data_IF_428431025027
#
_entry.id   IF_428431025027
#
_cell.length_a   1.000
_cell.length_b   1.000
_cell.length_c   1.000
_cell.angle_alpha   90.00
_cell.angle_beta   90.00
_cell.angle_gamma   90.00
#
_symmetry.space_group_name_H-M   'P 1'
#
loop_
_entity.id
_entity.type
_entity.pdbx_description
1 polymer ?
#
# COMPACT_ATOMS: atom_id res chain seq x y z
N UNK A 1 22.33 24.47 -51.16
CA UNK A 1 22.75 25.96 -50.25
C UNK A 1 22.03 27.05 -50.78
N UNK A 2 20.66 26.97 -49.94
CA UNK A 2 19.01 27.55 -49.84
C UNK A 2 19.77 28.88 -48.65
N UNK A 3 19.43 30.23 -48.98
CA UNK A 3 19.13 31.50 -48.27
C UNK A 3 17.86 31.28 -47.87
N UNK A 4 17.92 31.54 -46.05
CA UNK A 4 17.03 31.96 -45.71
C UNK A 4 16.46 33.39 -45.95
N UNK A 5 15.04 33.06 -45.59
CA UNK A 5 14.16 34.38 -45.98
C UNK A 5 14.06 35.31 -45.35
N UNK A 6 14.10 36.53 -45.70
CA UNK A 6 13.91 37.71 -44.44
C UNK A 6 12.65 37.94 -43.82
N UNK A 7 12.62 38.01 -42.58
CA UNK A 7 11.51 37.73 -41.70
C UNK A 7 10.80 39.13 -42.18
N UNK A 8 9.61 39.46 -42.42
CA UNK A 8 8.82 40.84 -42.49
C UNK A 8 8.39 40.72 -41.47
N UNK A 9 8.94 41.19 -40.45
CA UNK A 9 8.28 41.84 -38.87
C UNK A 9 8.05 43.34 -39.81
N UNK A 10 6.97 43.70 -39.29
CA UNK A 10 5.94 44.95 -38.66
C UNK A 10 7.10 45.81 -38.28
N UNK A 11 7.21 47.02 -38.77
CA UNK A 11 8.36 48.01 -37.65
C UNK A 11 7.03 48.19 -36.84
N UNK A 12 7.14 47.93 -35.45
CA UNK A 12 7.08 48.29 -33.73
C UNK A 12 6.52 49.82 -33.96
N UNK A 13 5.49 50.02 -34.36
CA UNK A 13 4.64 51.57 -34.31
C UNK A 13 4.09 51.63 -32.93
N UNK A 14 5.18 52.45 -31.98
CA UNK A 14 4.60 52.34 -30.51
C UNK A 14 3.35 53.09 -31.01
N UNK A 15 1.93 52.90 -30.54
CA UNK A 15 0.93 53.68 -30.56
C UNK A 15 1.35 54.88 -29.35
N UNK A 16 1.72 56.24 -30.38
CA UNK A 16 1.79 57.37 -29.77
C UNK A 16 0.38 57.38 -28.75
N UNK A 17 0.98 57.89 -27.41
CA UNK A 17 -0.01 57.67 -26.29
C UNK A 17 -0.73 59.01 -26.50
N UNK A 18 -1.43 59.37 -27.49
CA UNK A 18 -2.44 60.43 -27.32
C UNK A 18 -3.62 59.68 -26.63
N UNK A 19 -3.35 58.93 -25.27
CA UNK A 19 -4.47 58.82 -24.54
C UNK A 19 -4.61 59.91 -23.97
N UNK A 20 -5.68 60.92 -23.66
CA UNK A 20 -5.70 61.72 -22.80
C UNK A 20 -5.97 60.60 -21.45
N UNK A 21 -5.46 60.41 -20.08
CA UNK A 21 -5.44 59.91 -19.40
C UNK A 21 -6.93 59.74 -19.06
N UNK A 22 -7.68 58.60 -18.95
CA UNK A 22 -9.06 58.58 -18.69
C UNK A 22 -9.47 59.24 -16.93
N UNK A 23 -10.02 60.43 -16.94
CA UNK A 23 -10.30 60.72 -15.91
C UNK A 23 -11.17 59.69 -15.28
N UNK A 24 -10.78 59.94 -13.79
CA UNK A 24 -11.01 58.83 -12.51
C UNK A 24 -12.58 59.26 -12.16
N UNK A 25 -12.75 58.42 -11.86
CA UNK A 25 -14.58 58.18 -11.95
C UNK A 25 -15.01 59.86 -10.88
N UNK A 26 -13.91 59.94 -9.83
CA UNK A 26 -14.23 60.82 -9.51
C UNK A 26 -14.08 62.44 -9.56
N UNK A 27 -13.45 62.40 -10.82
CA UNK A 27 -12.47 63.55 -11.38
C UNK A 27 -13.44 63.91 -12.50
N UNK A 28 -14.75 62.87 -13.21
CA UNK A 28 -16.02 62.40 -14.00
C UNK A 28 -16.70 63.92 -13.04
N UNK A 29 -17.06 63.14 -11.75
CA UNK A 29 -18.53 63.81 -11.14
C UNK A 29 -17.76 65.23 -10.66
N UNK A 30 -16.45 65.71 -10.42
CA UNK A 30 -15.93 66.78 -9.99
C UNK A 30 -16.34 68.10 -10.89
N UNK A 31 -15.35 67.47 -12.76
CA UNK A 31 -16.15 68.22 -13.44
C UNK A 31 -17.21 68.42 -13.89
N UNK A 32 -17.93 67.58 -13.77
CA UNK A 32 -19.66 67.70 -13.91
C UNK A 32 -20.56 68.59 -13.01
N UNK A 33 -20.00 68.63 -11.83
CA UNK A 33 -20.31 69.91 -11.10
C UNK A 33 -20.17 70.82 -11.12
N UNK A 34 -18.85 70.84 -11.74
CA UNK A 34 -18.74 72.34 -11.89
C UNK A 34 -19.21 73.21 -13.25
N UNK A 35 -19.48 71.84 -14.10
CA UNK A 35 -20.28 72.74 -15.07
C UNK A 35 -21.40 72.83 -15.29
N UNK A 36 -22.17 72.20 -13.99
CA UNK A 36 -23.37 72.30 -13.89
C UNK A 36 -23.88 73.73 -12.78
N UNK A 37 -22.66 74.27 -12.08
CA UNK A 37 -22.56 75.30 -11.58
C UNK A 37 -22.44 76.55 -12.45
N UNK A 38 -21.42 76.29 -13.44
CA UNK A 38 -21.10 77.44 -14.51
C UNK A 38 -22.30 77.60 -15.34
N UNK A 39 -22.83 76.65 -15.57
CA UNK A 39 -24.24 76.55 -16.32
C UNK A 39 -25.46 77.32 -15.88
N UNK A 40 -25.59 76.85 -14.40
CA UNK A 40 -26.63 77.56 -13.83
C UNK A 40 -26.56 78.69 -13.67
N UNK A 41 -25.12 79.46 -13.37
CA UNK A 41 -24.92 80.90 -13.34
C UNK A 41 -24.75 81.90 -14.38
N UNK A 42 -24.60 81.17 -15.58
CA UNK A 42 -24.76 81.74 -16.50
C UNK A 42 -26.69 81.71 -16.92
N UNK A 43 -27.14 81.04 -16.69
CA UNK A 43 -28.77 80.94 -16.68
C UNK A 43 -29.15 82.04 -15.63
N UNK A 44 -28.77 81.83 -14.62
CA UNK A 44 -29.15 83.08 -13.76
C UNK A 44 -29.28 84.40 -13.70
N UNK A 45 -27.92 84.55 -14.70
CA UNK A 45 -27.47 86.08 -14.64
C UNK A 45 -27.84 86.03 -16.08
N UNK A 46 -27.72 85.65 -17.14
CA UNK A 46 -27.92 86.10 -18.86
C UNK A 46 -28.79 85.70 -19.84
N UNK A 47 -30.82 85.13 -18.88
CA UNK A 47 -32.11 85.09 -19.43
C UNK A 47 -31.98 86.70 -19.91
N UNK A 48 -31.93 87.96 -19.33
CA UNK A 48 -32.56 89.35 -19.70
C UNK A 48 -31.36 90.14 -20.63
N UNK A 49 -29.88 89.13 -20.61
CA UNK A 49 -29.28 90.19 -20.84
C UNK A 49 -28.27 89.82 -21.97
N UNK A 50 -28.12 88.44 -22.26
CA UNK A 50 -27.44 87.61 -23.69
C UNK A 50 -27.99 85.98 -23.55
N UNK A 51 -28.64 85.91 -24.89
CA UNK A 51 -29.26 84.37 -25.12
C UNK A 51 -28.72 83.94 -25.48
N UNK A 52 -27.52 84.15 -26.21
CA UNK A 52 -26.34 83.79 -27.12
C UNK A 52 -25.30 82.91 -26.53
N UNK A 53 -24.82 83.67 -24.75
CA UNK A 53 -24.30 83.17 -23.77
C UNK A 53 -24.76 82.17 -23.32
N UNK A 54 -26.31 81.73 -22.83
CA UNK A 54 -27.31 80.85 -22.13
C UNK A 54 -27.18 79.34 -23.78
N UNK A 55 -26.84 80.05 -24.70
CA UNK A 55 -26.91 78.89 -26.09
C UNK A 55 -26.10 77.96 -25.68
N UNK A 56 -25.02 78.75 -25.86
CA UNK A 56 -23.33 77.90 -25.73
C UNK A 56 -23.32 77.43 -24.54
N UNK A 57 -23.50 78.06 -23.20
CA UNK A 57 -23.80 77.36 -22.00
C UNK A 57 -24.47 76.02 -22.40
N UNK A 58 -25.61 75.93 -22.67
CA UNK A 58 -26.41 74.66 -22.80
C UNK A 58 -26.25 74.14 -23.95
N UNK A 59 -25.58 74.30 -25.09
CA UNK A 59 -24.93 73.41 -25.96
C UNK A 59 -23.35 72.74 -25.53
N UNK A 60 -22.49 73.58 -24.60
CA UNK A 60 -21.44 72.40 -23.88
C UNK A 60 -22.11 71.64 -22.79
N UNK A 61 -22.99 72.16 -22.15
CA UNK A 61 -23.51 71.29 -21.14
C UNK A 61 -24.11 69.85 -22.06
N UNK A 62 -24.67 69.82 -23.06
CA UNK A 62 -25.23 69.18 -24.19
C UNK A 62 -23.90 67.83 -24.50
N UNK A 63 -23.00 68.72 -24.92
CA UNK A 63 -21.82 67.74 -25.90
C UNK A 63 -20.92 67.18 -24.54
N UNK A 64 -21.24 67.61 -23.37
CA UNK A 64 -19.82 66.85 -22.32
C UNK A 64 -21.19 65.63 -21.58
N UNK A 65 -22.46 66.00 -21.52
CA UNK A 65 -23.67 64.63 -21.46
C UNK A 65 -23.10 63.74 -22.45
N UNK A 66 -23.02 64.17 -24.07
CA UNK A 66 -23.14 63.17 -24.44
C UNK A 66 -22.02 62.43 -24.79
N UNK A 67 -20.73 63.00 -23.99
CA UNK A 67 -19.16 61.96 -23.91
C UNK A 67 -19.77 61.44 -22.49
N UNK A 68 -20.14 62.29 -21.89
CA UNK A 68 -20.53 60.81 -20.28
C UNK A 68 -21.20 59.91 -20.80
N UNK A 69 -22.33 59.80 -21.58
CA UNK A 69 -23.26 58.47 -21.89
C UNK A 69 -22.40 57.77 -23.04
N UNK A 70 -21.31 58.17 -23.88
CA UNK A 70 -20.58 57.44 -24.53
C UNK A 70 -19.68 56.54 -23.56
N UNK A 71 -18.53 56.92 -22.24
CA UNK A 71 -17.97 56.15 -21.35
C UNK A 71 -18.98 55.34 -20.70
N UNK A 72 -19.70 56.07 -19.89
CA UNK A 72 -20.93 54.96 -19.42
C UNK A 72 -21.03 53.41 -20.22
N UNK A 73 -21.41 53.57 -21.79
CA UNK A 73 -21.86 52.72 -22.70
C UNK A 73 -20.67 51.65 -22.84
N UNK A 74 -19.33 52.55 -22.65
CA UNK A 74 -17.96 51.92 -23.05
C UNK A 74 -17.87 50.73 -21.71
N UNK A 75 -17.80 51.25 -20.67
CA UNK A 75 -17.72 50.54 -19.37
C UNK A 75 -19.11 49.48 -18.81
N UNK A 76 -19.67 49.77 -19.71
CA UNK A 76 -20.96 48.83 -19.89
C UNK A 76 -20.33 47.51 -20.51
N UNK A 77 -20.16 48.00 -21.82
CA UNK A 77 -19.24 47.00 -22.86
C UNK A 77 -18.53 46.21 -21.95
N UNK A 78 -17.55 46.76 -20.99
CA UNK A 78 -16.22 45.90 -20.28
C UNK A 78 -16.69 44.71 -19.32
N UNK A 79 -17.68 45.58 -18.50
CA UNK A 79 -18.71 44.83 -17.81
C UNK A 79 -19.41 43.37 -18.57
N UNK A 80 -19.85 43.37 -19.15
CA UNK A 80 -20.57 42.20 -19.79
C UNK A 80 -19.26 41.77 -20.83
N UNK A 81 -18.19 42.01 -20.99
CA UNK A 81 -17.18 41.15 -21.34
C UNK A 81 -16.48 40.62 -20.29
N UNK A 82 -15.89 41.04 -19.28
CA UNK A 82 -15.66 40.64 -17.83
C UNK A 82 -16.67 39.24 -17.21
N UNK A 83 -18.00 39.39 -17.89
CA UNK A 83 -18.99 38.86 -17.16
C UNK A 83 -19.31 37.44 -18.26
N UNK A 84 -19.00 37.51 -19.05
CA UNK A 84 -18.65 36.40 -20.08
C UNK A 84 -17.76 35.60 -20.08
N UNK A 85 -16.47 36.37 -19.94
CA UNK A 85 -15.26 35.90 -19.28
C UNK A 85 -15.11 35.14 -17.79
N UNK A 86 -15.64 35.44 -16.71
CA UNK A 86 -15.86 35.03 -16.00
C UNK A 86 -17.14 33.66 -15.93
N UNK A 87 -18.24 33.64 -16.56
CA UNK A 87 -18.95 32.59 -17.06
C UNK A 87 -17.96 31.64 -18.05
N UNK A 88 -17.51 31.69 -19.21
CA UNK A 88 -16.40 30.95 -19.69
C UNK A 88 -15.21 30.08 -18.89
N UNK A 89 -14.90 30.98 -17.46
CA UNK A 89 -13.91 30.42 -16.35
C UNK A 89 -14.55 29.28 -15.47
N UNK A 90 -15.80 29.94 -15.18
CA UNK A 90 -16.36 28.92 -14.45
C UNK A 90 -17.07 27.38 -14.98
N UNK A 91 -17.30 27.66 -16.10
CA UNK A 91 -17.48 26.69 -17.31
C UNK A 91 -16.47 25.65 -17.40
N UNK A 92 -15.46 26.29 -17.60
CA UNK A 92 -14.17 25.59 -17.56
C UNK A 92 -13.75 24.49 -16.33
N UNK A 93 -13.97 25.47 -15.38
CA UNK A 93 -13.47 24.91 -13.87
C UNK A 93 -15.17 23.59 -13.74
N UNK A 94 -15.78 23.88 -14.15
CA UNK A 94 -16.83 22.90 -14.27
C UNK A 94 -16.72 21.31 -14.53
N UNK A 95 -16.08 21.41 -15.95
CA UNK A 95 -15.57 20.36 -17.14
C UNK A 95 -14.91 19.76 -16.22
N UNK A 96 -13.78 20.76 -15.87
CA UNK A 96 -12.40 20.15 -15.20
C UNK A 96 -12.61 18.92 -13.79
N UNK A 97 -13.66 19.68 -13.09
CA UNK A 97 -13.50 18.99 -11.85
C UNK A 97 -14.79 17.78 -12.35
N UNK A 98 -15.60 17.77 -13.56
CA UNK A 98 -16.41 16.54 -13.84
C UNK A 98 -15.10 15.50 -14.37
N UNK A 99 -14.37 15.87 -15.29
CA UNK A 99 -13.29 15.33 -15.76
C UNK A 99 -12.07 14.36 -14.47
N UNK A 100 -12.18 15.43 -13.42
CA UNK A 100 -11.09 15.07 -12.57
C UNK A 100 -11.83 13.96 -11.88
N UNK A 101 -13.30 14.15 -10.99
CA UNK A 101 -13.59 12.82 -10.79
C UNK A 101 -14.17 11.60 -11.21
N UNK A 102 -14.33 12.00 -12.87
CA UNK A 102 -14.60 10.95 -13.60
C UNK A 102 -13.18 10.02 -13.33
N UNK A 103 -11.96 10.31 -13.71
CA UNK A 103 -10.61 9.83 -13.57
C UNK A 103 -10.37 9.17 -12.30
N UNK A 104 -10.46 10.10 -11.39
CA UNK A 104 -10.59 9.56 -10.03
C UNK A 104 -10.93 7.98 -10.31
N UNK A 105 -12.25 8.29 -10.09
CA UNK A 105 -13.13 7.44 -9.69
C UNK A 105 -13.37 6.03 -10.61
N UNK A 106 -12.82 6.16 -11.54
CA UNK A 106 -12.43 4.93 -13.05
C UNK A 106 -11.13 4.38 -12.73
N UNK A 107 -10.12 5.10 -11.86
CA UNK A 107 -8.89 4.88 -11.00
C UNK A 107 -8.90 3.56 -9.94
N UNK A 108 -10.21 3.94 -8.97
CA UNK A 108 -10.24 3.73 -7.56
C UNK A 108 -11.13 2.59 -8.07
N UNK A 109 -11.54 2.36 -9.46
CA UNK A 109 -12.67 0.86 -9.96
C UNK A 109 -11.55 0.21 -10.13
N UNK A 110 -10.69 0.42 -11.28
CA UNK A 110 -9.75 -1.15 -11.63
C UNK A 110 -9.09 -1.15 -10.98
N UNK A 111 -8.71 -0.14 -9.55
CA UNK A 111 -7.66 -0.80 -8.57
C UNK A 111 -8.60 -1.73 -8.06
N UNK A 112 -9.46 -1.57 -7.34
CA UNK A 112 -10.41 -2.52 -6.22
C UNK A 112 -11.03 -3.64 -7.61
N UNK A 113 -11.17 -3.94 -9.41
CA UNK A 113 -11.18 -5.05 -9.46
C UNK A 113 -10.10 -5.66 -9.63
N UNK A 114 -8.53 -5.25 -9.82
CA UNK A 114 -7.68 -5.74 -9.50
C UNK A 114 -7.47 -6.32 -8.18
N UNK A 115 -7.83 -5.67 -7.10
CA UNK A 115 -7.12 -6.62 -5.61
C UNK A 115 -8.58 -7.63 -5.77
N UNK A 116 -9.92 -7.18 -6.34
CA UNK A 116 -10.74 -8.50 -6.38
C UNK A 116 -10.24 -9.66 -7.51
N UNK A 117 -9.94 -9.59 -8.13
CA UNK A 117 -9.30 -11.12 -8.73
C UNK A 117 -8.08 -11.61 -8.32
N UNK A 118 -7.21 -10.56 -7.43
CA UNK A 118 -6.19 -11.12 -6.76
C UNK A 118 -6.33 -11.85 -5.11
N UNK A 119 -7.63 -11.42 -4.53
CA UNK A 119 -8.32 -12.08 -3.35
C UNK A 119 -8.89 -13.53 -3.82
N UNK A 120 -9.80 -13.15 -5.11
CA UNK A 120 -10.37 -14.29 -5.77
C UNK A 120 -9.20 -15.94 -6.38
N UNK A 121 -8.61 -15.26 -6.41
CA UNK A 121 -7.13 -15.88 -6.86
C UNK A 121 -6.62 -17.04 -5.14
N UNK A 122 -6.08 -16.22 -4.39
CA UNK A 122 -6.08 -16.40 -2.90
C UNK A 122 -6.81 -17.46 -2.59
N UNK A 123 -8.06 -17.14 -2.76
CA UNK A 123 -8.95 -18.37 -2.25
C UNK A 123 -9.00 -19.46 -3.23
N UNK A 124 -8.81 -19.59 -3.92
CA UNK A 124 -8.81 -20.40 -5.22
C UNK A 124 -7.46 -21.47 -4.73
N UNK A 125 -6.47 -20.78 -3.88
CA UNK A 125 -5.33 -21.17 -3.71
C UNK A 125 -5.68 -22.03 -2.32
N UNK A 126 -6.74 -21.70 -1.40
CA UNK A 126 -6.76 -21.84 -0.53
C UNK A 126 -7.56 -23.00 -0.53
N UNK A 127 -8.48 -23.01 -1.62
CA UNK A 127 -9.53 -24.20 -1.78
C UNK A 127 -8.84 -25.39 -2.16
N UNK A 128 -8.15 -25.31 -3.12
CA UNK A 128 -7.08 -26.35 -3.37
C UNK A 128 -6.07 -26.93 -2.32
N UNK A 129 -5.80 -26.27 -1.52
CA UNK A 129 -4.55 -27.01 -0.65
C UNK A 129 -5.90 -27.28 0.53
N UNK A 130 -7.16 -26.80 0.89
CA UNK A 130 -7.75 -27.51 1.92
C UNK A 130 -8.14 -28.94 1.17
N UNK A 131 -8.42 -28.79 0.00
CA UNK A 131 -8.71 -30.08 -1.17
C UNK A 131 -7.76 -31.28 -0.55
N UNK A 132 -6.59 -30.77 -1.11
CA UNK A 132 -5.19 -31.73 -0.57
C UNK A 132 -4.94 -32.15 1.02
N UNK A 133 -5.12 -31.01 2.41
CA UNK A 133 -5.34 -31.29 3.52
C UNK A 133 -6.80 -32.03 3.35
N UNK A 134 -7.89 -32.55 3.25
CA UNK A 134 -8.66 -33.33 3.27
C UNK A 134 -8.92 -34.51 2.64
N UNK A 135 -7.68 -34.93 1.57
CA UNK A 135 -7.49 -36.18 0.75
C UNK A 135 -6.44 -36.69 1.96
N UNK A 136 -5.59 -36.01 2.61
CA UNK A 136 -4.45 -36.52 3.14
C UNK A 136 -4.65 -37.10 4.54
N UNK A 137 -5.55 -36.13 5.39
CA UNK A 137 -6.89 -36.49 6.73
C UNK A 137 -7.70 -37.86 6.19
N UNK A 138 -8.48 -38.12 4.75
CA UNK A 138 -9.31 -39.42 4.43
C UNK A 138 -8.01 -40.49 4.59
N UNK A 139 -6.70 -40.09 3.98
CA UNK A 139 -5.71 -41.35 4.10
C UNK A 139 -5.60 -42.02 5.29
N UNK A 140 -5.16 -40.83 6.49
CA UNK A 140 -4.48 -41.45 7.55
C UNK A 140 -5.72 -42.04 8.23
N UNK A 141 -7.06 -41.09 8.29
CA UNK A 141 -8.24 -42.45 8.98
C UNK A 141 -8.62 -43.42 8.41
N UNK A 142 -8.43 -43.75 6.44
CA UNK A 142 -8.49 -45.01 6.24
C UNK A 142 -7.19 -45.81 7.17
N UNK A 143 -5.68 -45.29 6.76
CA UNK A 143 -4.35 -45.90 7.84
C UNK A 143 -5.02 -46.25 8.88
N UNK A 144 -5.74 -45.42 9.92
CA UNK A 144 -5.81 -45.92 10.89
C UNK A 144 -7.02 -46.83 11.39
N UNK A 145 -8.28 -46.90 10.72
CA UNK A 145 -8.99 -47.39 10.34
C UNK A 145 -8.27 -49.24 10.14
N UNK A 146 -7.25 -48.95 9.03
CA UNK A 146 -6.84 -50.71 9.01
C UNK A 146 -5.93 -50.68 9.79
N UNK A 147 -5.15 -50.32 10.80
CA UNK A 147 -4.66 -50.54 11.69
C UNK A 147 -5.55 -50.98 13.05
N UNK A 148 -7.24 -50.32 13.05
CA UNK A 148 -7.83 -50.69 14.08
C UNK A 148 -8.32 -52.44 13.63
N UNK A 149 -8.73 -52.40 12.45
CA UNK A 149 -9.52 -53.34 11.97
C UNK A 149 -7.81 -54.81 11.10
N UNK A 150 -6.33 -54.55 11.81
CA UNK A 150 -5.41 -55.17 11.85
C UNK A 150 -5.65 -55.59 13.46
N UNK A 151 -6.71 -56.40 13.46
CA UNK A 151 -6.73 -57.69 14.44
C UNK A 151 -5.10 -58.55 13.98
N UNK A 152 -4.62 -58.42 15.33
CA UNK A 152 -3.46 -59.44 15.12
C UNK A 152 -3.88 -61.00 14.79
N UNK A 153 -3.83 -61.16 13.57
CA UNK A 153 -3.35 -62.36 13.31
C UNK A 153 -2.17 -62.79 13.69
N UNK A 154 -1.37 -62.48 15.18
CA UNK A 154 -0.71 -63.42 15.68
C UNK A 154 -2.23 -64.49 15.94
N UNK A 155 -2.42 -65.54 15.40
CA UNK A 155 -1.38 -67.05 15.86
C UNK A 155 -0.51 -66.82 16.36
N UNK A 156 -0.91 -66.96 18.03
CA UNK A 156 0.14 -67.19 18.83
C UNK A 156 1.77 -67.93 19.46
N UNK A 157 2.12 -66.91 18.41
CA UNK A 157 3.77 -67.45 18.39
C UNK A 157 4.49 -66.10 18.16
N UNK A 158 4.28 -65.07 18.22
CA UNK A 158 5.46 -63.62 18.29
C UNK A 158 4.85 -62.92 19.83
N UNK A 159 5.46 -64.33 20.48
CA UNK A 159 6.49 -63.65 21.93
C UNK A 159 7.93 -63.47 21.23
N UNK A 160 8.36 -62.36 20.70
CA UNK A 160 9.81 -61.88 21.22
C UNK A 160 9.57 -62.31 22.28
N UNK A 161 9.99 -62.85 23.12
CA UNK A 161 10.77 -63.36 24.46
C UNK A 161 11.51 -61.86 24.87
N UNK A 162 10.49 -61.62 26.13
CA UNK A 162 11.10 -60.22 26.67
C UNK A 162 12.66 -60.34 26.99
N UNK A 163 13.21 -61.98 26.86
CA UNK A 163 14.64 -62.14 26.76
C UNK A 163 15.09 -61.13 25.39
N UNK A 164 14.40 -61.62 24.22
CA UNK A 164 15.31 -60.83 22.98
C UNK A 164 15.12 -60.09 22.64
N UNK A 165 14.11 -59.10 23.05
CA UNK A 165 13.92 -57.84 23.27
C UNK A 165 14.65 -56.98 24.26
N UNK A 166 15.16 -57.78 25.50
CA UNK A 166 16.30 -57.11 26.40
C UNK A 166 17.49 -57.64 25.80
N UNK A 167 17.82 -58.49 25.14
CA UNK A 167 19.04 -58.41 24.35
C UNK A 167 19.40 -58.04 23.52
N UNK A 168 18.47 -57.61 22.43
CA UNK A 168 18.50 -56.40 21.78
C UNK A 168 18.97 -54.53 21.90
N UNK A 169 18.15 -54.88 23.12
CA UNK A 169 18.66 -53.48 23.79
C UNK A 169 19.71 -53.49 24.07
N UNK A 170 19.86 -54.19 25.23
CA UNK A 170 21.43 -54.40 26.02
C UNK A 170 22.55 -54.16 24.68
N UNK A 171 22.37 -54.68 23.33
CA UNK A 171 23.26 -54.43 22.29
C UNK A 171 23.13 -53.92 21.68
N UNK A 172 21.83 -52.82 21.89
CA UNK A 172 22.01 -51.60 21.46
C UNK A 172 22.59 -50.43 22.26
N UNK A 173 22.72 -50.33 23.35
CA UNK A 173 23.30 -50.12 24.86
C UNK A 173 24.72 -49.80 24.80
N UNK A 174 25.35 -51.15 24.06
CA UNK A 174 27.26 -51.26 23.94
C UNK A 174 27.19 -53.04 24.46
N UNK A 175 25.93 -53.22 25.08
CA UNK A 175 26.27 -54.58 25.66
C UNK A 175 26.54 -55.77 25.34
N UNK A 176 27.06 -56.92 25.04
CA UNK A 176 27.68 -57.80 24.40
C UNK A 176 28.34 -58.96 25.48
N UNK A 177 27.11 -59.93 25.60
CA UNK A 177 27.83 -61.02 26.37
C UNK A 177 28.67 -61.79 25.66
N UNK A 178 30.06 -61.84 25.73
CA UNK A 178 30.85 -63.02 25.16
C UNK A 178 30.48 -64.30 25.43
N UNK A 179 30.27 -65.07 24.96
CA UNK A 179 30.08 -66.85 25.08
C UNK A 179 31.61 -66.98 25.66
N UNK A 180 31.86 -68.16 26.34
CA UNK A 180 32.97 -68.53 26.82
C UNK A 180 33.08 -69.81 25.68
N UNK A 181 34.21 -69.65 25.51
CA UNK A 181 35.13 -71.06 24.29
C UNK A 181 35.32 -71.77 24.66
N UNK A 182 35.03 -72.15 26.05
CA UNK A 182 35.96 -73.36 26.73
C UNK A 182 35.04 -74.63 27.12
N UNK A 183 35.03 -76.03 26.69
CA UNK A 183 34.73 -77.13 26.65
C UNK A 183 34.24 -77.33 28.60
N UNK A 184 34.03 -77.09 29.27
CA UNK A 184 34.30 -77.06 30.16
C UNK A 184 32.49 -76.59 31.29
N UNK A 185 32.30 -78.26 31.79
CA UNK A 185 31.07 -78.09 32.14
C UNK A 185 30.30 -76.98 33.26
N UNK A 186 31.49 -76.77 34.05
CA UNK A 186 30.91 -75.82 34.99
C UNK A 186 30.65 -74.31 34.37
N UNK A 187 29.93 -73.53 34.84
CA UNK A 187 29.57 -72.29 33.96
C UNK A 187 30.41 -71.03 35.14
N UNK A 188 30.52 -70.02 34.20
CA UNK A 188 31.61 -69.11 34.45
C UNK A 188 31.00 -68.05 35.55
N UNK A 189 31.80 -67.97 37.04
CA UNK A 189 31.13 -66.47 37.82
C UNK A 189 31.80 -65.78 37.16
N UNK A 190 32.08 -65.65 35.49
CA UNK A 190 32.97 -64.21 35.38
C UNK A 190 32.12 -64.03 33.75
N UNK A 191 32.00 -62.82 33.74
CA UNK A 191 30.99 -62.38 32.40
C UNK A 191 31.57 -61.34 31.11
N UNK A 192 32.33 -61.07 30.24
CA UNK A 192 32.73 -59.96 29.79
C UNK A 192 31.50 -59.39 29.37
N UNK A 193 31.88 -57.46 29.37
CA UNK A 193 30.89 -56.97 28.63
C UNK A 193 32.18 -55.98 28.46
N UNK A 194 31.46 -56.23 26.66
CA UNK A 194 32.08 -55.15 25.84
C UNK A 194 31.15 -53.94 26.02
N UNK A 195 31.92 -52.97 26.06
CA UNK A 195 30.69 -51.56 25.65
C UNK A 195 31.94 -50.81 24.16
N UNK A 196 30.33 -50.93 23.36
CA UNK A 196 30.60 -50.70 21.81
C UNK A 196 30.96 -49.18 21.93
N UNK A 197 30.64 -48.11 22.86
CA UNK A 197 30.61 -46.66 22.61
C UNK A 197 32.05 -46.32 23.20
N UNK A 198 32.56 -47.23 24.06
CA UNK A 198 33.84 -46.65 25.11
C UNK A 198 34.40 -47.81 25.02
N UNK A 199 35.37 -48.17 23.68
CA UNK A 199 35.96 -50.03 23.61
C UNK A 199 36.89 -50.10 25.22
N UNK A 200 37.95 -49.05 25.36
CA UNK A 200 38.76 -48.63 26.36
C UNK A 200 37.69 -49.19 28.13
N UNK A 201 36.50 -48.97 28.08
CA UNK A 201 35.74 -49.21 28.94
C UNK A 201 35.03 -51.24 29.49
N UNK A 202 35.38 -51.47 28.38
CA UNK A 202 34.85 -53.05 28.51
C UNK A 202 35.69 -53.80 29.23
N UNK A 203 35.09 -54.87 30.29
CA UNK A 203 35.65 -55.49 31.62
C UNK A 203 35.04 -56.79 31.41
N UNK A 204 35.97 -57.36 31.74
CA UNK A 204 35.59 -58.87 32.49
C UNK A 204 34.53 -58.64 34.20
N UNK A 205 33.27 -58.82 34.67
CA UNK A 205 33.23 -58.69 35.39
C UNK A 205 32.47 -59.51 36.09
N UNK A 206 32.13 -59.84 37.77
CA UNK A 206 32.10 -60.91 38.14
C UNK A 206 30.55 -61.06 37.98
N UNK A 207 29.76 -62.27 38.28
CA UNK A 207 28.34 -62.71 38.16
C UNK A 207 28.22 -62.09 39.98
N UNK A 208 26.90 -61.63 39.80
CA UNK A 208 26.56 -61.17 41.81
C UNK A 208 26.18 -62.82 42.48
N UNK A 209 26.78 -63.31 43.02
CA UNK A 209 26.69 -64.40 44.08
C UNK A 209 25.23 -63.93 45.13
N UNK A 210 25.07 -62.81 45.35
CA UNK A 210 24.16 -62.04 46.53
C UNK A 210 23.74 -60.70 45.88
N UNK A 211 22.79 -60.19 47.11
CA UNK A 211 21.97 -59.08 46.59
C UNK A 211 22.86 -58.03 47.35
N UNK A 212 23.97 -57.89 47.93
CA UNK A 212 24.96 -56.81 48.05
C UNK A 212 25.97 -57.13 46.55
N UNK A 213 25.80 -57.90 46.45
CA UNK A 213 27.20 -57.88 45.32
C UNK A 213 26.10 -57.59 43.85
N UNK A 214 25.23 -58.16 43.72
CA UNK A 214 24.12 -57.64 43.01
C UNK A 214 23.93 -55.64 42.54
N UNK A 215 24.11 -55.23 44.16
CA UNK A 215 23.85 -53.82 44.19
C UNK A 215 25.14 -53.05 43.39
N UNK A 216 26.62 -53.63 43.91
CA UNK A 216 27.75 -53.12 43.50
C UNK A 216 27.99 -53.37 42.19
N UNK A 217 27.68 -54.27 41.60
CA UNK A 217 27.88 -54.40 39.70
C UNK A 217 26.80 -53.65 39.35
N UNK A 218 25.47 -53.69 39.61
CA UNK A 218 24.57 -52.39 39.06
C UNK A 218 25.10 -50.95 39.23
N UNK A 219 25.94 -50.69 39.82
CA UNK A 219 26.13 -48.75 40.12
C UNK A 219 27.16 -49.45 39.59
N UNK A 220 28.38 -50.17 39.12
CA UNK A 220 29.38 -49.85 38.33
C UNK A 220 28.86 -50.39 36.69
N UNK A 221 27.80 -50.79 36.40
CA UNK A 221 27.30 -51.18 35.22
C UNK A 221 26.52 -49.60 34.76
N UNK A 222 26.02 -49.07 35.45
CA UNK A 222 25.50 -47.66 35.50
C UNK A 222 26.76 -46.67 35.53
N UNK A 223 27.73 -46.48 35.76
CA UNK A 223 28.96 -45.96 35.87
C UNK A 223 30.23 -45.82 34.46
N UNK A 224 29.37 -47.35 33.74
CA UNK A 224 30.27 -47.54 32.14
C UNK A 224 29.54 -47.16 31.13
N UNK A 225 27.80 -46.75 31.64
CA UNK A 225 27.26 -46.22 30.31
C UNK A 225 26.95 -44.33 30.86
N UNK A 226 26.76 -44.10 31.90
CA UNK A 226 26.83 -42.49 32.15
C UNK A 226 28.31 -42.18 32.22
N UNK A 227 28.52 -41.11 30.99
CA UNK A 227 30.04 -40.40 31.60
C UNK A 227 30.32 -39.59 32.76
#
# INVERSE_FOLDING_TARGET
MTQPRPSLIPPNRSPEDESEPIPSPAQMWDETTTLVQDTTEVIKEGIEEDPELVYQALNQTFKWLERCREKLENGRNEMNRFERQAEAKQEALEKMKANSVVRETQTEIYALEQDSYEEARKLKELDSNVGVTKAQIARLQAECEQLEHYEPSRSGDFVFGTSLLKTKLNHELGFVQVPRRTTSEKPSDKLFLRCDLHPESSRVVRKAENNRDGFVLGNQLWDLISP
#
